data_IF_645080171745
#
_entry.id   IF_645080171745
#
_cell.length_a   1.000
_cell.length_b   1.000
_cell.length_c   1.000
_cell.angle_alpha   90.00
_cell.angle_beta   90.00
_cell.angle_gamma   90.00
#
_symmetry.space_group_name_H-M   'P 1'
#
loop_
_entity.id
_entity.type
_entity.pdbx_description
1 polymer ?
#
# COMPACT_ATOMS: atom_id res chain seq x y z
N UNK A 1 -1.73 -2.08 21.16
CA UNK A 1 -2.65 -2.82 20.44
C UNK A 1 -2.26 -3.87 19.07
N UNK A 2 -3.09 -5.08 18.83
CA UNK A 2 -3.07 -5.91 17.76
C UNK A 2 -4.01 -5.99 16.37
N UNK A 3 -3.14 -5.12 15.02
CA UNK A 3 -4.14 -5.33 14.26
C UNK A 3 -4.25 -6.33 13.06
N UNK A 4 -4.86 -7.53 13.30
CA UNK A 4 -4.73 -8.76 11.97
C UNK A 4 -5.27 -8.07 10.84
N UNK A 5 -4.38 -8.25 9.96
CA UNK A 5 -4.74 -7.74 8.34
C UNK A 5 -4.30 -8.66 7.14
N UNK A 6 -4.66 -8.64 6.36
CA UNK A 6 -4.04 -9.32 4.56
C UNK A 6 -3.67 -8.09 3.99
N UNK A 7 -3.04 -8.46 3.16
CA UNK A 7 -1.67 -7.34 2.15
C UNK A 7 -2.92 -7.56 1.18
N UNK A 8 -3.18 -5.96 1.01
CA UNK A 8 -3.75 -5.88 -0.18
C UNK A 8 -5.27 -5.78 0.18
N UNK A 9 -5.97 -6.31 1.71
CA UNK A 9 -7.24 -6.13 1.90
C UNK A 9 -7.23 -4.63 2.28
N UNK A 10 -8.87 -4.86 2.68
CA UNK A 10 -9.49 -2.99 3.35
C UNK A 10 -8.53 -2.96 4.77
N UNK A 11 -8.00 -3.80 5.48
CA UNK A 11 -7.00 -3.57 6.47
C UNK A 11 -5.98 -2.56 6.53
N UNK A 12 -5.69 -2.23 5.29
CA UNK A 12 -4.94 -1.38 5.30
C UNK A 12 -5.21 0.20 5.31
N UNK A 13 -6.52 0.60 5.44
CA UNK A 13 -6.87 1.87 5.72
C UNK A 13 -6.76 1.66 7.36
N UNK A 14 -7.00 0.57 8.09
CA UNK A 14 -6.42 0.46 9.69
C UNK A 14 -5.02 0.80 9.85
N UNK A 15 -4.62 -0.03 9.01
CA UNK A 15 -2.69 0.47 9.45
C UNK A 15 -2.54 2.01 9.24
N UNK A 16 -2.92 2.27 8.00
CA UNK A 16 -2.47 3.56 7.61
C UNK A 16 -2.78 4.86 9.06
N UNK A 17 -3.65 4.77 9.59
CA UNK A 17 -4.54 5.45 10.66
C UNK A 17 -3.96 4.96 11.79
N UNK A 18 -3.19 3.76 11.97
CA UNK A 18 -2.23 3.22 12.82
C UNK A 18 -0.78 4.09 13.13
N UNK A 19 -0.52 3.66 11.66
CA UNK A 19 0.64 5.21 11.74
C UNK A 19 0.35 6.39 11.76
N UNK A 20 -0.59 7.12 11.33
CA UNK A 20 -1.00 8.45 11.48
C UNK A 20 -1.11 8.58 12.91
N UNK A 21 -1.32 7.55 13.87
CA UNK A 21 -1.57 7.90 15.33
C UNK A 21 -0.14 8.06 16.16
N UNK A 22 0.76 7.31 15.43
CA UNK A 22 2.20 7.00 15.93
C UNK A 22 2.54 6.02 17.36
N UNK A 23 1.49 5.69 17.44
CA UNK A 23 1.10 4.53 18.54
C UNK A 23 1.67 3.06 18.11
N UNK A 24 2.13 2.97 19.23
CA UNK A 24 2.76 1.23 18.88
C UNK A 24 1.88 0.28 18.98
N UNK A 25 1.73 -0.51 18.09
CA UNK A 25 0.55 -1.76 18.19
C UNK A 25 1.78 -2.77 17.13
N UNK A 26 1.36 -3.95 17.06
CA UNK A 26 1.43 -5.27 16.50
C UNK A 26 0.41 -5.66 14.89
N UNK A 27 1.17 -5.58 14.16
CA UNK A 27 0.48 -5.98 12.97
C UNK A 27 0.69 -7.36 12.56
N UNK A 28 -0.33 -8.59 12.66
CA UNK A 28 -0.23 -9.51 12.87
C UNK A 28 -0.59 -9.83 11.36
N UNK A 29 -0.29 -10.78 10.77
CA UNK A 29 -0.21 -10.99 9.37
C UNK A 29 -1.31 -11.82 8.85
N UNK A 30 -1.83 -12.10 8.56
CA UNK A 30 -3.26 -13.12 8.27
C UNK A 30 -3.05 -13.88 6.19
N UNK A 31 -3.64 -15.32 6.28
CA UNK A 31 -3.71 -15.40 4.77
C UNK A 31 -5.27 -15.87 4.80
N UNK A 32 -5.50 -16.54 3.91
CA UNK A 32 -7.24 -17.27 3.49
C UNK A 32 -7.11 -18.31 4.72
N UNK A 33 -6.12 -18.88 4.76
CA UNK A 33 -6.32 -20.19 5.71
C UNK A 33 -6.09 -19.80 7.10
N UNK A 34 -4.98 -18.78 7.33
CA UNK A 34 -5.24 -18.50 9.19
C UNK A 34 -6.33 -17.90 9.68
N UNK A 35 -7.33 -17.39 8.59
CA UNK A 35 -8.55 -16.51 9.22
C UNK A 35 -9.57 -17.97 8.97
N UNK A 36 -9.27 -18.31 9.12
CA UNK A 36 -10.22 -20.15 9.43
C UNK A 36 -9.89 -20.79 10.25
N UNK A 37 -8.98 -20.63 10.58
CA UNK A 37 -8.08 -21.39 11.48
C UNK A 37 -8.89 -21.10 13.03
N UNK A 38 -9.33 -22.63 14.05
CA UNK A 38 -9.75 -22.38 15.21
C UNK A 38 -9.44 -20.72 16.23
N UNK A 39 -8.18 -20.58 16.48
CA UNK A 39 -7.41 -19.65 17.09
C UNK A 39 -8.25 -18.23 16.74
N UNK A 40 -8.32 -17.95 15.80
CA UNK A 40 -8.53 -16.79 14.79
C UNK A 40 -10.14 -17.15 15.09
N UNK A 41 -10.75 -17.75 14.59
CA UNK A 41 -12.39 -17.92 14.56
C UNK A 41 -12.79 -17.45 15.53
N UNK A 42 -12.15 -18.08 16.96
CA UNK A 42 -12.45 -17.64 18.20
C UNK A 42 -12.70 -16.47 18.72
N UNK A 43 -11.49 -15.63 17.86
CA UNK A 43 -11.43 -14.10 17.93
C UNK A 43 -12.40 -13.29 17.32
N UNK A 44 -12.98 -13.96 15.87
CA UNK A 44 -13.48 -13.33 14.77
C UNK A 44 -14.47 -14.93 14.04
N UNK A 45 -15.62 -15.10 14.90
CA UNK A 45 -16.53 -15.79 13.98
C UNK A 45 -16.43 -15.71 12.52
N UNK A 46 -16.42 -14.01 11.91
CA UNK A 46 -16.62 -14.12 10.43
C UNK A 46 -15.77 -14.75 9.80
N UNK A 47 -14.63 -14.61 10.43
CA UNK A 47 -13.34 -15.25 9.41
C UNK A 47 -12.62 -14.35 8.18
N UNK A 48 -13.16 -12.94 8.91
CA UNK A 48 -12.54 -12.08 7.85
C UNK A 48 -11.36 -10.91 8.59
N UNK A 49 -10.81 -10.19 7.53
CA UNK A 49 -10.07 -9.09 8.09
C UNK A 49 -10.66 -7.77 7.64
N UNK A 50 -10.31 -6.86 8.29
CA UNK A 50 -9.68 -6.34 9.71
C UNK A 50 -10.09 -6.96 10.61
N UNK A 51 -9.33 -6.90 12.04
CA UNK A 51 -9.30 -7.45 13.42
C UNK A 51 -8.88 -6.16 14.07
N UNK A 52 -9.07 -5.69 15.09
CA UNK A 52 -8.78 -5.22 16.09
C UNK A 52 -8.46 -5.85 17.51
N UNK A 53 -7.59 -6.06 18.02
CA UNK A 53 -7.39 -6.09 19.90
C UNK A 53 -6.72 -5.49 20.34
N UNK A 54 -7.65 -4.79 21.41
CA UNK A 54 -7.32 -3.75 22.34
C UNK A 54 -7.74 -4.28 23.50
N UNK A 55 -6.60 -4.71 24.17
CA UNK A 55 -6.76 -5.48 25.39
C UNK A 55 -7.40 -6.48 25.50
N UNK A 56 -8.73 -6.28 26.32
CA UNK A 56 -9.42 -7.65 26.11
C UNK A 56 -10.99 -6.91 25.10
N UNK A 57 -10.73 -5.98 24.63
CA UNK A 57 -11.51 -5.93 23.75
C UNK A 57 -11.49 -6.38 22.38
N UNK A 58 -11.98 -6.98 21.55
CA UNK A 58 -11.89 -7.00 20.20
C UNK A 58 -12.74 -6.72 19.23
N UNK A 59 -12.59 -5.93 18.15
CA UNK A 59 -13.19 -5.51 17.41
C UNK A 59 -13.33 -5.52 15.77
N UNK A 60 -14.26 -6.07 15.25
CA UNK A 60 -14.13 -6.55 13.74
C UNK A 60 -15.02 -4.98 13.16
N UNK A 61 -15.10 -5.26 11.64
CA UNK A 61 -15.49 -4.32 10.61
C UNK A 61 -14.66 -3.13 10.88
N UNK A 62 -14.19 -2.64 9.10
CA UNK A 62 -13.48 -1.43 9.14
C UNK A 62 -13.49 -0.56 9.67
N UNK A 63 -15.20 0.29 9.02
CA UNK A 63 -16.03 1.35 10.05
C UNK A 63 -16.00 1.54 10.91
N UNK A 64 -15.75 0.37 11.95
CA UNK A 64 -15.87 0.52 13.66
C UNK A 64 -14.59 0.59 13.71
N UNK A 65 -13.35 0.27 12.94
CA UNK A 65 -12.23 -0.08 13.85
C UNK A 65 -11.87 1.65 13.69
N UNK A 66 -11.89 1.90 12.44
CA UNK A 66 -11.44 3.41 11.97
C UNK A 66 -11.72 4.66 12.70
N UNK A 67 -13.43 4.46 13.25
CA UNK A 67 -14.10 5.12 14.00
C UNK A 67 -13.46 5.25 16.09
N UNK A 68 -13.20 3.57 15.99
CA UNK A 68 -12.55 4.01 17.08
C UNK A 68 -10.87 4.35 17.56
N UNK A 69 -10.52 4.11 16.49
CA UNK A 69 -9.12 4.51 16.26
C UNK A 69 -8.95 6.50 16.23
N UNK A 70 -10.14 6.89 15.66
CA UNK A 70 -10.23 8.51 15.99
C UNK A 70 -10.53 8.67 17.03
N UNK A 71 -11.37 8.01 17.51
CA UNK A 71 -11.60 8.38 18.88
C UNK A 71 -10.77 8.14 20.28
N UNK A 72 -9.84 7.35 19.86
CA UNK A 72 -8.48 7.38 20.52
C UNK A 72 -7.70 8.04 20.05
N UNK A 73 -7.41 9.05 19.26
CA UNK A 73 -6.84 10.21 19.11
C UNK A 73 -7.55 11.69 18.58
N UNK A 74 -8.03 12.21 19.51
CA UNK A 74 -8.85 13.04 18.94
C UNK A 74 -8.34 14.27 18.85
N UNK A 75 -6.69 14.15 19.33
CA UNK A 75 -6.10 15.34 18.72
C UNK A 75 -5.64 15.84 17.56
N UNK A 76 -5.43 14.01 16.79
CA UNK A 76 -5.26 14.23 14.80
C UNK A 76 -7.13 14.89 14.55
N UNK A 77 -7.93 14.84 15.17
CA UNK A 77 -9.09 15.17 14.01
C UNK A 77 -9.50 14.38 13.00
N UNK A 78 -9.11 13.06 12.84
CA UNK A 78 -9.46 12.32 12.10
C UNK A 78 -10.65 11.65 11.46
N UNK A 79 -11.73 12.30 12.77
CA UNK A 79 -13.51 12.42 13.12
C UNK A 79 -14.14 13.17 12.46
N UNK A 80 -13.10 14.36 12.24
CA UNK A 80 -13.39 16.02 12.08
C UNK A 80 -12.49 16.69 13.02
N UNK A 81 -13.59 17.91 13.04
CA UNK A 81 -13.03 18.97 14.23
C UNK A 81 -14.06 19.00 15.90
N UNK A 82 -14.75 17.83 15.64
CA UNK A 82 -15.28 17.82 17.32
C UNK A 82 -16.56 17.92 17.07
N UNK A 83 -16.80 18.77 15.74
CA UNK A 83 -18.44 19.19 15.84
C UNK A 83 -18.94 18.09 15.13
N UNK A 84 -20.88 17.78 15.88
CA UNK A 84 -21.53 17.22 14.95
C UNK A 84 -21.71 16.64 13.76
N UNK A 85 -21.75 18.26 12.95
CA UNK A 85 -21.46 18.22 11.76
C UNK A 85 -19.88 17.87 10.83
N UNK A 86 -19.04 18.08 11.39
CA UNK A 86 -17.53 17.28 10.86
C UNK A 86 -17.62 16.11 11.15
N UNK A 87 -17.95 15.30 12.21
CA UNK A 87 -18.24 13.96 12.31
C UNK A 87 -19.53 13.46 11.31
N UNK A 88 -20.76 13.92 11.01
CA UNK A 88 -21.43 13.48 9.98
C UNK A 88 -20.71 13.46 8.50
N UNK A 89 -19.90 14.62 8.03
CA UNK A 89 -19.30 14.77 6.54
C UNK A 89 -18.40 13.20 6.59
N UNK A 90 -17.72 12.72 7.65
CA UNK A 90 -16.50 11.94 7.13
C UNK A 90 -17.50 10.56 7.65
N UNK A 91 -18.47 10.59 8.20
CA UNK A 91 -19.50 9.30 8.41
C UNK A 91 -20.10 9.22 7.35
N UNK A 92 -20.41 10.40 6.58
CA UNK A 92 -20.98 10.12 5.23
C UNK A 92 -20.40 9.13 4.01
N UNK A 93 -18.99 9.56 4.14
CA UNK A 93 -18.12 9.30 2.89
C UNK A 93 -17.17 7.99 3.84
N UNK A 94 -17.47 7.58 4.67
CA UNK A 94 -16.74 6.38 5.21
C UNK A 94 -17.98 5.34 4.83
N UNK A 95 -19.25 5.52 5.16
CA UNK A 95 -20.31 5.12 4.60
C UNK A 95 -20.78 4.73 3.51
N UNK A 96 -20.38 5.60 2.41
CA UNK A 96 -20.35 5.55 1.17
C UNK A 96 -18.99 4.38 0.21
N UNK A 97 -17.75 5.00 0.97
CA UNK A 97 -16.77 3.92 1.13
C UNK A 97 -16.67 2.17 1.51
N UNK A 98 -17.57 2.08 2.09
CA UNK A 98 -17.77 0.85 2.62
C UNK A 98 -18.86 0.18 2.14
N UNK A 99 -20.25 0.77 2.20
CA UNK A 99 -21.51 0.49 1.71
C UNK A 99 -21.33 0.10 0.30
N UNK A 100 -21.06 0.79 -0.45
CA UNK A 100 -21.40 1.06 -2.12
C UNK A 100 -19.89 0.92 -2.81
N UNK A 101 -19.28 1.73 -2.74
CA UNK A 101 -17.54 1.43 -3.41
C UNK A 101 -17.32 -0.17 -3.34
N UNK A 102 -16.70 -0.58 -1.66
CA UNK A 102 -16.21 -1.53 -1.48
C UNK A 102 -17.03 -2.82 -2.05
N UNK A 103 -18.08 -2.73 -1.88
CA UNK A 103 -19.14 -3.73 -2.01
C UNK A 103 -19.50 -3.94 -3.75
N UNK A 104 -18.84 -2.82 -4.81
CA UNK A 104 -18.84 -2.81 -5.99
C UNK A 104 -17.92 -3.77 -6.67
N UNK A 105 -16.72 -3.85 -5.71
CA UNK A 105 -15.61 -4.92 -6.44
C UNK A 105 -15.29 -6.10 -5.57
N UNK A 106 -17.04 -6.76 -5.10
CA UNK A 106 -16.84 -8.22 -5.09
C UNK A 106 -17.46 -8.96 -5.90
N UNK A 107 -18.24 -8.28 -7.33
CA UNK A 107 -17.89 -9.16 -8.45
C UNK A 107 -16.86 -9.12 -8.90
N UNK A 108 -15.74 -8.52 -8.98
CA UNK A 108 -14.29 -8.33 -9.38
C UNK A 108 -13.32 -9.19 -9.08
N UNK A 109 -13.54 -9.56 -8.10
CA UNK A 109 -12.43 -10.54 -6.61
C UNK A 109 -13.05 -11.94 -7.00
N UNK A 110 -14.51 -12.15 -6.55
CA UNK A 110 -14.96 -13.08 -6.22
C UNK A 110 -16.10 -13.11 -6.98
N UNK A 111 -16.09 -13.69 -8.47
CA UNK A 111 -16.96 -14.00 -9.44
C UNK A 111 -17.61 -15.31 -9.15
N UNK A 112 -17.26 -16.56 -8.75
CA UNK A 112 -17.72 -17.32 -8.44
C UNK A 112 -18.86 -17.69 -7.12
N UNK A 113 -18.81 -16.48 -6.80
CA UNK A 113 -20.01 -16.44 -5.34
C UNK A 113 -21.23 -15.97 -6.58
N UNK A 114 -21.11 -15.61 -7.31
CA UNK A 114 -22.37 -14.67 -8.16
C UNK A 114 -22.44 -16.02 -9.30
N UNK A 115 -21.44 -16.63 -9.75
CA UNK A 115 -21.80 -17.64 -10.47
C UNK A 115 -20.89 -18.63 -10.76
N UNK A 116 -21.37 -19.73 -9.93
CA UNK A 116 -20.22 -21.13 -9.31
C UNK A 116 -19.85 -21.18 -10.91
N UNK A 117 -20.79 -21.83 -12.02
CA UNK A 117 -20.52 -22.69 -12.90
C UNK A 117 -19.38 -21.26 -14.16
N UNK A 118 -18.95 -20.20 -13.95
CA UNK A 118 -18.37 -19.14 -14.38
C UNK A 118 -18.26 -18.70 -15.74
N UNK A 119 -19.77 -18.95 -16.30
CA UNK A 119 -19.94 -18.76 -17.62
C UNK A 119 -20.45 -17.92 -18.12
N UNK A 120 -20.90 -16.38 -16.79
CA UNK A 120 -21.22 -15.15 -17.18
C UNK A 120 -19.65 -14.23 -16.59
N UNK A 121 -18.94 -14.82 -15.61
CA UNK A 121 -18.08 -14.23 -14.86
C UNK A 121 -17.19 -12.98 -15.34
N UNK A 122 -16.84 -12.76 -16.56
CA UNK A 122 -16.01 -12.12 -16.77
C UNK A 122 -17.23 -10.96 -17.46
N UNK A 123 -17.90 -10.93 -18.05
CA UNK A 123 -19.05 -9.76 -18.22
C UNK A 123 -19.64 -9.04 -16.64
N UNK A 124 -19.84 -10.34 -15.70
CA UNK A 124 -20.35 -9.74 -14.35
C UNK A 124 -19.09 -8.71 -13.87
N UNK A 125 -17.50 -8.80 -13.48
CA UNK A 125 -16.69 -8.40 -13.26
C UNK A 125 -16.52 -6.91 -15.09
N UNK A 126 -16.96 -6.91 -15.95
CA UNK A 126 -16.88 -6.07 -16.58
C UNK A 126 -18.00 -4.77 -16.29
N UNK A 127 -19.40 -5.34 -15.80
CA UNK A 127 -20.45 -4.75 -15.59
C UNK A 127 -19.57 -4.11 -13.91
N UNK A 128 -19.53 -4.65 -13.30
CA UNK A 128 -19.15 -4.39 -11.14
C UNK A 128 -17.98 -3.20 -12.20
N UNK A 129 -16.77 -3.41 -13.00
CA UNK A 129 -16.03 -2.43 -12.98
C UNK A 129 -16.53 -0.86 -13.71
N UNK A 130 -17.44 -0.84 -14.49
CA UNK A 130 -18.53 -0.20 -14.77
C UNK A 130 -18.86 0.97 -13.53
N UNK A 131 -19.71 -0.05 -12.67
CA UNK A 131 -20.32 0.69 -11.31
C UNK A 131 -19.06 1.48 -10.31
N UNK A 132 -18.10 0.69 -10.54
CA UNK A 132 -16.69 1.17 -9.55
C UNK A 132 -16.63 2.67 -10.44
N UNK A 133 -16.51 2.75 -11.72
CA UNK A 133 -16.13 3.83 -12.09
C UNK A 133 -17.09 4.98 -12.11
N UNK A 134 -18.45 4.90 -12.23
CA UNK A 134 -19.53 6.02 -11.62
C UNK A 134 -19.05 6.48 -10.57
N UNK A 135 -18.72 5.35 -9.36
CA UNK A 135 -18.40 6.04 -7.99
C UNK A 135 -17.29 6.22 -8.06
N UNK A 136 -16.51 6.36 -8.31
CA UNK A 136 -15.01 7.44 -8.80
C UNK A 136 -15.49 8.35 -9.10
N UNK A 137 -16.12 8.66 -9.97
CA UNK A 137 -16.60 10.26 -11.01
C UNK A 137 -17.18 10.86 -10.11
N UNK A 138 -17.80 10.01 -9.18
CA UNK A 138 -18.32 10.84 -7.77
C UNK A 138 -17.30 11.30 -6.47
N UNK A 139 -16.43 10.36 -6.61
CA UNK A 139 -15.28 10.50 -5.77
C UNK A 139 -14.51 11.83 -6.44
N UNK A 140 -14.07 11.72 -7.32
CA UNK A 140 -13.20 12.68 -8.37
C UNK A 140 -14.21 14.15 -8.33
N UNK A 141 -15.10 14.32 -8.15
CA UNK A 141 -16.00 15.89 -7.86
C UNK A 141 -15.64 16.03 -6.93
N UNK A 142 -15.83 15.10 -5.84
CA UNK A 142 -16.13 15.69 -4.30
C UNK A 142 -14.65 16.02 -3.98
N UNK A 143 -13.63 15.85 -4.51
CA UNK A 143 -12.21 16.65 -4.42
C UNK A 143 -11.83 17.60 -5.31
N UNK A 144 -12.74 18.15 -6.14
CA UNK A 144 -12.51 18.90 -6.97
C UNK A 144 -12.06 20.72 -5.83
N UNK A 145 -10.99 21.38 -6.20
CA UNK A 145 -10.74 22.08 -5.28
C UNK A 145 -10.21 21.95 -3.67
N UNK A 146 -10.33 20.16 -3.32
CA UNK A 146 -9.99 20.01 -1.87
C UNK A 146 -8.53 19.21 -2.34
N UNK A 147 -8.28 18.70 -0.96
CA UNK A 147 -6.65 18.01 -0.66
C UNK A 147 -8.23 16.99 -0.32
N UNK A 148 -8.73 17.00 0.69
CA UNK A 148 -9.54 15.56 1.19
C UNK A 148 -10.79 15.87 1.17
N UNK A 149 -11.07 14.52 1.28
CA UNK A 149 -12.91 14.49 1.00
C UNK A 149 -13.43 15.40 1.91
N UNK A 150 -12.97 15.69 3.35
CA UNK A 150 -13.83 16.21 4.35
C UNK A 150 -13.45 17.78 4.23
N UNK A 151 -12.32 18.38 3.12
CA UNK A 151 -11.42 19.35 3.57
C UNK A 151 -10.16 19.22 4.67
N UNK A 152 -10.19 18.23 5.32
CA UNK A 152 -9.10 17.81 5.94
C UNK A 152 -9.21 16.99 6.20
N UNK A 153 -7.72 15.80 6.12
CA UNK A 153 -7.52 14.35 6.69
C UNK A 153 -8.06 13.79 7.38
N UNK A 154 -8.89 12.87 7.01
CA UNK A 154 -10.00 12.10 8.00
C UNK A 154 -9.61 10.55 8.08
N UNK A 155 -10.25 9.95 8.42
CA UNK A 155 -10.19 8.33 8.26
C UNK A 155 -10.94 7.76 7.04
N UNK A 156 -12.07 8.51 6.39
CA UNK A 156 -12.76 8.53 4.93
C UNK A 156 -11.29 8.60 3.90
N UNK A 157 -10.65 9.38 4.22
CA UNK A 157 -9.21 9.55 3.10
C UNK A 157 -8.32 8.00 3.15
N UNK A 158 -8.06 7.60 4.75
CA UNK A 158 -7.21 6.46 4.27
C UNK A 158 -8.10 4.81 3.40
N UNK A 159 -8.99 5.10 3.95
CA UNK A 159 -10.22 4.08 3.26
C UNK A 159 -10.24 4.03 1.68
N UNK A 160 -10.49 5.39 1.37
CA UNK A 160 -10.67 5.89 -0.11
C UNK A 160 -9.43 5.70 -1.27
N UNK A 161 -8.61 5.76 -0.40
CA UNK A 161 -7.23 5.49 -1.14
C UNK A 161 -7.22 3.60 -0.96
N UNK A 162 -6.85 3.29 -0.41
CA UNK A 162 -7.21 1.49 -0.32
C UNK A 162 -7.94 1.08 -1.68
N UNK A 163 -9.17 1.55 -1.84
CA UNK A 163 -10.27 1.51 -2.74
C UNK A 163 -9.71 2.10 -4.32
N UNK A 164 -8.87 3.17 -4.15
CA UNK A 164 -8.02 2.93 -5.39
C UNK A 164 -6.83 2.62 -5.79
N UNK A 165 -5.93 1.83 -4.94
CA UNK A 165 -5.62 1.09 -5.22
C UNK A 165 -6.20 -0.27 -5.71
N UNK A 166 -7.08 -0.70 -5.37
CA UNK A 166 -8.33 -1.70 -6.21
C UNK A 166 -8.08 -1.37 -7.61
N UNK A 167 -8.67 -0.12 -7.73
CA UNK A 167 -9.38 0.04 -8.92
C UNK A 167 -8.37 0.41 -10.02
N UNK A 168 -7.28 0.67 -9.47
CA UNK A 168 -5.53 0.13 -10.01
C UNK A 168 -5.20 -1.07 -10.60
N UNK A 169 -5.00 -2.16 -9.55
CA UNK A 169 -4.99 -3.39 -9.79
C UNK A 169 -5.98 -4.35 -9.93
N UNK A 170 -7.15 -3.20 -10.52
CA UNK A 170 -8.09 -4.67 -11.23
C UNK A 170 -9.20 -4.16 -12.51
N UNK A 171 -7.96 -3.23 -13.34
CA UNK A 171 -7.97 -2.44 -14.91
C UNK A 171 -9.36 -1.56 -14.70
N UNK A 172 -9.84 -1.00 -13.72
CA UNK A 172 -10.86 0.19 -13.63
C UNK A 172 -9.87 1.21 -14.15
N UNK A 173 -9.01 1.93 -13.64
CA UNK A 173 -8.05 2.90 -13.84
C UNK A 173 -8.47 4.12 -12.77
N UNK A 174 -7.52 5.05 -13.16
CA UNK A 174 -7.67 6.15 -12.67
C UNK A 174 -7.90 7.28 -13.99
N UNK A 175 -7.91 6.92 -14.95
CA UNK A 175 -7.56 7.67 -16.86
C UNK A 175 -8.83 8.49 -16.62
N UNK A 176 -8.62 10.08 -16.83
CA UNK A 176 -9.89 10.42 -16.81
C UNK A 176 -10.30 11.39 -15.21
N UNK A 177 -9.48 10.70 -13.98
CA UNK A 177 -10.08 11.05 -12.56
C UNK A 177 -8.75 12.08 -12.19
N UNK A 178 -8.63 13.19 -12.79
CA UNK A 178 -7.03 14.35 -12.34
C UNK A 178 -7.39 14.43 -10.66
N UNK A 179 -8.72 14.61 -9.63
CA UNK A 179 -8.62 14.77 -8.75
C UNK A 179 -8.28 13.64 -7.94
N UNK A 180 -8.58 12.76 -8.11
CA UNK A 180 -8.06 11.35 -7.71
C UNK A 180 -6.98 10.29 -7.93
N UNK A 181 -6.27 10.80 -9.10
CA UNK A 181 -4.71 10.59 -9.54
C UNK A 181 -4.12 11.79 -8.51
N UNK A 182 -4.61 12.76 -7.76
CA UNK A 182 -3.59 13.97 -7.29
C UNK A 182 -3.76 13.66 -6.01
N UNK A 183 -4.91 13.35 -5.52
CA UNK A 183 -5.31 12.59 -3.86
C UNK A 183 -4.25 11.40 -3.82
N UNK A 184 -3.83 10.07 -4.88
CA UNK A 184 -2.98 9.11 -4.79
C UNK A 184 -1.78 9.64 -4.85
N UNK A 185 -1.53 10.44 -5.40
CA UNK A 185 -0.01 11.03 -5.37
C UNK A 185 0.13 11.54 -3.74
N UNK A 186 -0.39 12.26 -3.29
CA UNK A 186 -0.48 12.87 -2.20
C UNK A 186 -0.39 11.61 -0.85
N UNK A 187 -1.22 10.80 -0.65
CA UNK A 187 -1.09 9.42 -0.25
C UNK A 187 0.11 8.78 -0.04
N UNK A 188 0.65 8.55 -1.53
CA UNK A 188 2.00 7.79 -1.18
C UNK A 188 2.87 8.80 -1.24
N UNK A 189 2.66 9.91 -0.51
CA UNK A 189 4.17 10.63 -0.72
C UNK A 189 3.74 11.34 1.43
N UNK A 190 2.93 10.65 1.94
CA UNK A 190 2.75 10.45 3.38
C UNK A 190 3.51 9.43 4.49
N UNK A 191 3.86 9.42 4.60
CA UNK A 191 5.21 8.61 5.20
C UNK A 191 4.44 7.71 6.12
N UNK A 192 3.44 8.04 7.46
CA UNK A 192 2.50 6.47 7.72
C UNK A 192 1.89 6.18 6.66
N UNK A 193 1.48 6.27 5.30
CA UNK A 193 1.10 5.56 4.47
C UNK A 193 2.04 4.53 3.68
N UNK A 194 3.68 5.47 3.57
CA UNK A 194 4.30 4.65 3.11
C UNK A 194 4.80 3.55 4.24
N UNK A 195 5.25 3.49 5.15
CA UNK A 195 4.75 2.55 6.26
C UNK A 195 4.04 1.63 6.41
N UNK A 196 2.81 1.88 6.25
CA UNK A 196 1.87 1.01 6.10
C UNK A 196 2.02 0.16 4.94
N UNK A 197 2.58 0.76 3.70
CA UNK A 197 2.08 -0.18 2.66
C UNK A 197 3.86 -1.08 2.77
N UNK A 198 4.47 -0.95 3.50
CA UNK A 198 5.83 -1.50 3.80
C UNK A 198 5.79 -2.54 4.43
N UNK A 199 4.98 -2.27 5.37
CA UNK A 199 4.51 -3.32 6.06
C UNK A 199 3.78 -4.81 5.35
N UNK A 200 2.95 -4.32 4.46
CA UNK A 200 2.16 -4.87 3.86
C UNK A 200 2.72 -5.78 2.65
N UNK A 201 3.76 -5.19 2.44
CA UNK A 201 4.77 -6.02 1.65
C UNK A 201 5.83 -7.06 2.37
N UNK A 202 5.31 -7.33 3.42
CA UNK A 202 6.31 -8.27 4.47
C UNK A 202 7.48 -7.38 4.81
N UNK A 203 7.98 -6.55 4.45
CA UNK A 203 9.04 -5.17 4.60
C UNK A 203 8.73 -4.56 6.40
N UNK A 204 9.63 -5.25 7.22
CA UNK A 204 9.74 -4.97 8.68
C UNK A 204 9.48 -3.41 8.41
N UNK A 205 8.62 -2.49 9.25
CA UNK A 205 8.65 -1.39 9.89
C UNK A 205 9.42 -0.81 10.11
N UNK A 206 9.64 0.63 10.33
CA UNK A 206 11.08 1.39 11.12
C UNK A 206 12.02 0.76 12.09
N UNK A 207 11.11 0.63 13.17
CA UNK A 207 11.76 -0.36 14.39
C UNK A 207 12.98 -1.23 14.64
N UNK A 208 12.88 -2.26 13.83
CA UNK A 208 14.27 -3.26 13.74
C UNK A 208 15.18 -3.28 12.42
N UNK A 209 14.95 -2.34 11.25
CA UNK A 209 16.14 -2.41 10.08
C UNK A 209 16.24 -1.33 9.18
N UNK A 210 16.12 -0.23 9.60
CA UNK A 210 16.93 0.94 8.81
C UNK A 210 18.05 1.31 9.46
N UNK A 211 18.92 0.46 8.72
CA UNK A 211 20.30 1.20 8.89
C UNK A 211 20.25 2.03 7.44
N UNK A 212 21.15 3.26 8.27
CA UNK A 212 21.24 4.50 7.44
C UNK A 212 21.67 3.83 5.92
N UNK A 213 21.29 4.64 4.74
CA UNK A 213 22.21 4.33 3.90
C UNK A 213 23.55 4.38 3.98
N UNK A 214 24.33 5.02 4.94
CA UNK A 214 25.68 4.69 5.26
C UNK A 214 25.82 3.13 5.63
N UNK A 215 24.76 2.56 6.56
CA UNK A 215 25.23 1.49 7.31
C UNK A 215 24.57 0.71 6.13
N UNK A 216 23.56 0.50 5.36
CA UNK A 216 23.49 -0.52 4.16
C UNK A 216 25.06 -0.33 3.45
N UNK A 217 25.23 0.75 3.02
CA UNK A 217 26.49 0.36 2.14
C UNK A 217 27.53 0.10 2.58
N UNK A 218 27.86 0.31 4.15
CA UNK A 218 28.70 -0.57 5.24
C UNK A 218 28.74 -1.86 4.57
N UNK A 219 27.58 -2.72 4.93
CA UNK A 219 27.05 -3.83 4.78
C UNK A 219 27.44 -5.26 3.61
N UNK A 220 27.10 -3.74 2.68
CA UNK A 220 27.24 -4.35 1.14
C UNK A 220 28.37 -4.47 1.34
N UNK A 221 29.45 -3.59 1.21
CA UNK A 221 30.97 -3.27 1.13
C UNK A 221 31.27 -4.58 1.95
N UNK A 222 31.07 -5.10 3.34
CA UNK A 222 31.35 -6.04 3.65
C UNK A 222 31.16 -7.00 2.87
N UNK A 223 30.26 -7.82 2.54
CA UNK A 223 29.66 -8.97 1.40
C UNK A 223 30.46 -8.88 0.03
N UNK A 224 31.36 -7.90 -0.45
CA UNK A 224 31.78 -7.60 -1.45
C UNK A 224 33.36 -7.53 -1.14
N UNK A 225 33.76 -7.53 -0.16
CA UNK A 225 34.98 -7.23 0.79
C UNK A 225 36.46 -7.61 -0.66
N UNK A 226 36.40 -8.91 -0.73
CA UNK A 226 37.02 -9.56 -1.50
C UNK A 226 36.54 -9.58 -3.40
N UNK A 227 36.10 -8.89 -3.63
CA UNK A 227 35.47 -9.06 -5.27
C UNK A 227 34.50 -10.03 -5.23
N UNK A 228 34.33 -10.88 -4.54
CA UNK A 228 33.13 -11.39 -4.64
C UNK A 228 31.50 -10.80 -5.05
N UNK A 229 30.84 -11.35 -5.84
CA UNK A 229 29.52 -10.92 -6.06
C UNK A 229 28.82 -11.27 -5.70
N UNK A 230 27.73 -10.67 -5.20
CA UNK A 230 27.04 -11.18 -3.64
C UNK A 230 25.25 -10.79 -4.76
N UNK A 231 24.27 -11.04 -4.73
CA UNK A 231 22.92 -11.25 -5.73
C UNK A 231 21.69 -10.86 -3.82
N UNK A 232 21.05 -10.15 -3.94
CA UNK A 232 19.89 -9.35 -3.14
C UNK A 232 19.10 -8.48 -3.91
N UNK A 233 17.74 -8.83 -3.35
CA UNK A 233 16.56 -7.93 -3.54
C UNK A 233 16.65 -6.40 -3.32
N UNK A 234 16.38 -5.60 -4.09
CA UNK A 234 16.65 -3.88 -4.08
C UNK A 234 15.43 -3.77 -4.67
N UNK A 235 14.61 -2.45 -4.01
CA UNK A 235 13.93 -1.40 -4.84
C UNK A 235 14.22 -0.31 -5.56
N UNK A 236 13.71 -0.15 -6.49
CA UNK A 236 14.17 1.28 -7.19
C UNK A 236 13.18 2.26 -7.16
N UNK A 237 12.99 3.16 -5.87
CA UNK A 237 12.10 4.04 -5.67
C UNK A 237 12.06 5.48 -6.36
N UNK A 238 13.66 5.90 -6.81
CA UNK A 238 13.82 7.32 -7.40
C UNK A 238 14.32 6.77 -8.96
N UNK A 239 14.22 8.01 -9.55
CA UNK A 239 14.85 8.15 -11.04
C UNK A 239 16.31 7.45 -10.69
N UNK A 240 16.88 6.61 -11.74
CA UNK A 240 17.79 5.53 -11.65
C UNK A 240 18.28 6.02 -13.36
N UNK A 241 19.14 6.43 -13.96
CA UNK A 241 19.29 6.86 -15.00
C UNK A 241 21.61 6.58 -15.13
N UNK A 242 21.85 6.34 -15.93
CA UNK A 242 23.03 6.16 -16.51
C UNK A 242 23.17 6.38 -18.17
N UNK A 243 24.18 7.09 -18.04
CA UNK A 243 24.91 7.06 -19.47
C UNK A 243 26.64 6.69 -19.31
N UNK A 244 27.30 5.95 -19.93
CA UNK A 244 28.48 5.93 -20.14
C UNK A 244 29.30 6.46 -21.54
N UNK A 245 29.62 7.71 -21.50
CA UNK A 245 30.11 9.12 -22.13
C UNK A 245 29.26 9.13 -23.18
N UNK A 246 28.97 9.13 -24.37
CA UNK A 246 28.25 9.62 -25.62
C UNK A 246 26.98 8.43 -25.98
N UNK A 247 27.07 7.16 -24.98
CA UNK A 247 26.13 6.10 -25.37
C UNK A 247 24.57 6.59 -25.16
N UNK A 248 23.79 5.50 -25.45
CA UNK A 248 22.40 5.50 -24.82
C UNK A 248 22.06 5.64 -22.90
N UNK A 249 21.40 6.54 -23.06
CA UNK A 249 20.80 6.68 -21.56
C UNK A 249 20.37 5.00 -21.18
N UNK A 250 20.40 4.19 -19.87
CA UNK A 250 19.86 3.29 -19.47
C UNK A 250 19.00 3.85 -18.31
N UNK A 251 17.62 3.61 -18.14
CA UNK A 251 17.13 4.04 -17.41
C UNK A 251 16.78 2.59 -16.34
N UNK A 252 16.90 2.66 -15.63
CA UNK A 252 16.40 1.23 -14.66
C UNK A 252 15.24 1.47 -13.93
N UNK A 253 14.43 0.42 -14.33
CA UNK A 253 12.71 0.65 -13.99
C UNK A 253 12.38 0.54 -12.33
N UNK A 254 11.49 1.23 -12.39
CA UNK A 254 11.23 1.59 -10.57
C UNK A 254 10.28 0.07 -10.39
N UNK A 255 10.68 -0.23 -9.09
CA UNK A 255 10.04 -1.56 -8.76
C UNK A 255 11.01 -2.51 -8.10
N UNK A 256 10.46 -3.65 -7.70
CA UNK A 256 11.13 -4.66 -7.39
C UNK A 256 11.95 -5.36 -8.22
N UNK A 257 13.52 -5.00 -8.30
CA UNK A 257 14.56 -5.71 -8.76
C UNK A 257 15.70 -6.83 -8.08
N UNK A 258 16.05 -8.22 -9.08
CA UNK A 258 17.54 -8.17 -8.24
C UNK A 258 18.28 -8.18 -8.29
N UNK A 259 18.84 -7.97 -7.78
CA UNK A 259 20.46 -7.42 -7.90
C UNK A 259 21.68 -8.03 -7.65
N UNK A 260 22.82 -7.97 -9.06
CA UNK A 260 23.94 -8.62 -8.35
C UNK A 260 25.43 -7.52 -8.26
N UNK A 261 25.79 -7.91 -6.94
CA UNK A 261 26.58 -6.24 -6.63
C UNK A 261 28.00 -7.07 -6.77
N UNK A 262 29.18 -6.05 -7.23
CA UNK A 262 30.34 -6.26 -7.71
C UNK A 262 31.15 -4.87 -6.63
N UNK A 263 32.48 -4.97 -6.47
CA UNK A 263 32.97 -3.97 -6.85
C UNK A 263 33.12 -3.09 -7.59
N UNK A 264 32.93 -3.72 -8.70
CA UNK A 264 32.92 -3.08 -10.22
C UNK A 264 31.59 -2.21 -10.65
N UNK A 265 30.72 -3.36 -10.25
CA UNK A 265 29.57 -3.10 -11.32
C UNK A 265 28.29 -3.12 -10.78
N UNK A 266 26.99 -3.10 -10.45
CA UNK A 266 25.47 -3.68 -10.44
C UNK A 266 24.59 -4.23 -11.40
N UNK A 267 24.53 -5.46 -11.66
CA UNK A 267 23.77 -6.02 -12.81
C UNK A 267 21.95 -5.94 -12.22
N UNK A 268 21.10 -5.07 -12.96
CA UNK A 268 19.87 -5.12 -12.15
C UNK A 268 19.33 -6.01 -13.10
N UNK A 269 18.41 -7.01 -12.58
CA UNK A 269 17.10 -7.92 -13.10
C UNK A 269 16.14 -7.94 -13.18
N UNK A 270 15.25 -7.40 -13.73
CA UNK A 270 14.09 -7.50 -13.73
C UNK A 270 12.73 -8.57 -14.59
N UNK A 271 11.73 -8.92 -14.62
CA UNK A 271 10.84 -10.21 -15.21
C UNK A 271 9.53 -9.47 -15.02
N UNK A 272 8.71 -9.12 -16.00
CA UNK A 272 7.21 -8.62 -16.24
C UNK A 272 6.76 -10.28 -16.79
N UNK A 273 5.22 -10.16 -17.46
CA UNK A 273 4.75 -10.89 -17.66
C UNK A 273 4.78 -11.34 -19.30
N UNK A 274 5.60 -10.53 -20.07
CA UNK A 274 6.08 -10.12 -21.31
C UNK A 274 7.93 -10.07 -21.62
N UNK A 275 8.40 -9.55 -21.03
CA UNK A 275 9.91 -8.95 -21.09
C UNK A 275 10.46 -9.28 -19.46
N UNK A 276 12.19 -9.33 -20.40
CA UNK A 276 13.20 -9.64 -19.37
C UNK A 276 14.23 -8.40 -19.38
N UNK A 277 14.55 -7.71 -18.32
CA UNK A 277 15.24 -6.46 -19.21
C UNK A 277 16.74 -6.88 -17.71
N UNK A 278 17.53 -5.92 -17.82
CA UNK A 278 19.25 -6.08 -17.68
C UNK A 278 19.24 -5.05 -17.73
N UNK A 279 19.61 -4.40 -16.69
CA UNK A 279 20.72 -3.12 -17.01
C UNK A 279 22.06 -3.41 -15.68
N UNK A 280 23.17 -2.35 -16.35
CA UNK A 280 24.44 -2.43 -15.45
C UNK A 280 24.82 -1.19 -15.28
N UNK A 281 25.48 -0.48 -14.02
CA UNK A 281 26.02 0.45 -14.20
C UNK A 281 27.15 0.22 -13.07
N UNK A 282 27.97 1.24 -12.90
CA UNK A 282 29.48 1.08 -11.86
C UNK A 282 29.03 1.15 -10.29
N UNK A 283 29.55 0.59 -9.92
CA UNK A 283 29.08 0.65 -8.09
C UNK A 283 29.11 1.68 -7.57
N UNK A 284 30.08 2.41 -7.92
CA UNK A 284 30.10 3.70 -7.61
C UNK A 284 28.56 4.61 -7.60
N UNK A 285 28.06 4.77 -8.79
CA UNK A 285 26.80 5.54 -9.15
C UNK A 285 25.54 4.52 -8.61
N UNK A 286 25.87 3.03 -8.65
CA UNK A 286 24.75 2.60 -7.97
C UNK A 286 25.21 2.95 -6.07
N UNK A 287 26.18 3.26 -5.89
CA UNK A 287 26.26 3.62 -4.09
C UNK A 287 25.49 5.09 -3.86
N UNK A 288 26.29 5.89 -4.94
CA UNK A 288 25.13 7.04 -4.82
C UNK A 288 23.87 6.98 -5.15
N UNK A 289 23.08 6.49 -5.25
CA UNK A 289 21.61 6.13 -5.62
C UNK A 289 21.12 5.17 -4.37
N UNK A 290 22.02 4.01 -4.03
CA UNK A 290 21.36 4.24 -2.31
C UNK A 290 21.44 5.21 -1.79
N UNK A 291 23.14 6.01 -1.14
CA UNK A 291 23.00 7.14 -0.77
C UNK A 291 21.83 8.11 -0.81
N UNK A 292 21.27 8.49 -2.01
CA UNK A 292 20.51 9.37 -2.02
C UNK A 292 18.91 9.20 -1.96
N UNK A 293 18.63 7.50 -1.82
CA UNK A 293 17.61 6.83 -1.52
C UNK A 293 16.47 6.13 -2.63
N UNK A 294 17.50 6.57 -3.71
CA UNK A 294 16.92 6.19 -4.77
C UNK A 294 16.65 4.63 -5.36
N UNK A 295 17.53 3.99 -4.86
CA UNK A 295 17.67 2.47 -4.56
C UNK A 295 17.75 2.06 -2.81
N UNK A 296 16.76 1.38 -2.64
CA UNK A 296 16.52 0.67 -1.55
C UNK A 296 17.02 -1.06 -1.06
N UNK A 297 17.94 -1.58 -0.78
CA UNK A 297 18.51 -2.85 -0.67
C UNK A 297 17.85 -3.40 0.88
N UNK A 298 17.61 -4.76 0.35
CA UNK A 298 16.92 -6.06 1.06
C UNK A 298 17.70 -6.34 2.01
N UNK A 299 18.58 -5.85 2.67
CA UNK A 299 19.77 -6.61 3.83
C UNK A 299 19.90 -7.32 4.57
#
# INVERSE_FOLDING_TARGET
>A
MKLFYMPGASALADHIVLEWSGQPYEAVRMDRRSIKMPEYLALNPAGVVPLLVHGDFTLSENVAILGYLADLHPQLQLAGDGSPRARAEVMRWLGFLNSDVHKAFRPIFFPERYLPDGGLAAQLAATARGHVREYLGRLDAQLEGREWLTGRRSIADAYHFVMLRWAIGTKVGLHGFENLTAFVRRMHADEGVHAALVMEEGLAPRTERAHSAPDQLMRLNERIRDNLATTLNAEVVGLVEYSEGDGAELEVRRGLVEIEVSRMDTVFSWRDENYRGQAAIPFENFSRYVSNGAIRLDL
#
